data_IF_563399829203
#
_entry.id   IF_563399829203
#
_cell.length_a   1.000
_cell.length_b   1.000
_cell.length_c   1.000
_cell.angle_alpha   90.00
_cell.angle_beta   90.00
_cell.angle_gamma   90.00
#
_symmetry.space_group_name_H-M   'P 1'
#
loop_
_entity.id
_entity.type
_entity.pdbx_description
1 polymer ?
#
# COMPACT_ATOMS: atom_id res chain seq x y z
N UNK A 1 16.82 20.06 -20.07
CA UNK A 1 17.23 19.59 -18.99
C UNK A 1 16.66 18.17 -18.15
N UNK A 2 15.66 17.83 -19.19
CA UNK A 2 14.42 16.86 -18.32
C UNK A 2 14.67 15.61 -19.23
N UNK A 3 15.65 15.49 -20.09
CA UNK A 3 16.20 14.09 -20.33
C UNK A 3 16.75 13.13 -19.45
N UNK A 4 17.01 13.47 -17.81
CA UNK A 4 17.29 12.90 -16.72
C UNK A 4 16.39 11.89 -16.15
N UNK A 5 14.77 12.49 -16.75
CA UNK A 5 13.87 11.85 -15.95
C UNK A 5 13.00 10.48 -16.64
N UNK A 6 13.00 10.97 -18.14
CA UNK A 6 12.38 10.18 -19.05
C UNK A 6 13.46 9.04 -19.25
N UNK A 7 14.10 8.69 -18.74
CA UNK A 7 15.17 7.33 -18.83
C UNK A 7 14.44 6.34 -18.11
N UNK A 8 13.68 5.05 -18.28
CA UNK A 8 13.57 4.32 -17.43
C UNK A 8 14.41 3.53 -16.52
N UNK A 9 15.37 3.00 -16.99
CA UNK A 9 17.16 2.80 -16.66
C UNK A 9 17.58 3.74 -15.25
N UNK A 10 16.92 5.17 -15.83
CA UNK A 10 17.51 5.57 -14.71
C UNK A 10 16.83 5.60 -12.68
N UNK A 11 15.42 5.79 -12.91
CA UNK A 11 14.08 5.20 -11.82
C UNK A 11 14.52 4.04 -11.46
N UNK A 12 14.78 3.37 -12.39
CA UNK A 12 15.37 1.92 -11.77
C UNK A 12 16.60 1.59 -10.77
N UNK A 13 17.60 2.62 -11.01
CA UNK A 13 18.85 3.26 -11.09
C UNK A 13 18.86 3.96 -8.98
N UNK A 14 18.01 4.39 -9.61
CA UNK A 14 17.58 4.95 -8.62
C UNK A 14 16.81 4.32 -7.43
N UNK A 15 15.40 3.55 -7.69
CA UNK A 15 15.02 3.07 -6.80
C UNK A 15 15.65 1.84 -6.37
N UNK A 16 16.89 1.48 -6.78
CA UNK A 16 17.76 0.46 -6.52
C UNK A 16 18.80 1.12 -5.35
N UNK A 17 19.05 1.99 -5.30
CA UNK A 17 19.84 2.78 -4.15
C UNK A 17 18.99 2.96 -3.34
N UNK A 18 17.68 3.52 -3.08
CA UNK A 18 16.89 3.36 -2.28
C UNK A 18 16.84 2.37 -1.22
N UNK A 19 16.75 1.18 -1.95
CA UNK A 19 16.45 -0.33 -1.84
C UNK A 19 17.56 -0.50 -0.59
N UNK A 20 18.57 -0.19 -1.28
CA UNK A 20 20.18 -0.71 -0.83
C UNK A 20 20.38 0.15 0.75
N UNK A 21 19.64 1.24 0.32
CA UNK A 21 19.99 2.41 2.09
C UNK A 21 19.10 2.05 2.80
N UNK A 22 17.72 1.59 2.63
CA UNK A 22 17.03 1.14 3.28
C UNK A 22 16.52 -0.67 3.50
N UNK A 23 17.37 -1.69 2.60
CA UNK A 23 17.09 -2.79 2.81
C UNK A 23 15.85 -3.51 2.77
N UNK A 24 15.85 -4.41 1.90
CA UNK A 24 14.77 -5.31 1.40
C UNK A 24 13.50 -5.07 2.25
N UNK A 25 13.89 -5.42 3.65
CA UNK A 25 12.90 -5.61 4.45
C UNK A 25 11.95 -4.23 5.27
N UNK A 26 12.55 -3.42 5.04
CA UNK A 26 11.98 -1.86 5.28
C UNK A 26 11.29 -0.90 4.30
N UNK A 27 11.04 -1.46 3.47
CA UNK A 27 10.89 -0.78 2.28
C UNK A 27 9.13 -0.67 2.09
N UNK A 28 8.17 -2.56 2.79
CA UNK A 28 7.36 -3.04 2.94
C UNK A 28 6.62 -2.83 4.39
N UNK A 29 7.69 -2.54 5.15
CA UNK A 29 7.60 -2.65 6.96
C UNK A 29 7.04 -0.78 6.15
N UNK A 30 7.93 0.13 6.30
CA UNK A 30 7.37 1.63 5.99
C UNK A 30 6.17 1.89 5.09
N UNK A 31 6.03 1.10 4.18
CA UNK A 31 4.74 1.33 3.46
C UNK A 31 3.25 0.59 4.40
N UNK A 32 3.47 0.00 4.46
CA UNK A 32 2.48 -0.66 5.60
C UNK A 32 2.12 -0.17 6.84
N UNK A 33 3.42 0.55 7.14
CA UNK A 33 2.57 1.30 8.13
C UNK A 33 1.86 2.99 7.76
N UNK A 34 2.67 3.73 6.87
CA UNK A 34 2.49 4.39 6.06
C UNK A 34 0.74 4.18 5.58
N UNK A 35 0.71 2.78 4.95
CA UNK A 35 -0.93 2.90 4.47
C UNK A 35 -2.02 2.10 5.45
N UNK A 36 -1.61 1.87 6.26
CA UNK A 36 -2.64 1.88 7.69
C UNK A 36 -2.70 2.97 8.28
N UNK A 37 -1.95 4.21 8.08
CA UNK A 37 -2.37 6.02 8.96
C UNK A 37 -3.32 6.19 7.48
N UNK A 38 -2.39 6.25 6.43
CA UNK A 38 -3.39 6.87 5.04
C UNK A 38 -4.93 6.40 5.28
N UNK A 39 -5.49 4.90 5.12
CA UNK A 39 -6.27 4.27 5.99
C UNK A 39 -7.32 5.09 6.32
N UNK A 40 -7.07 5.38 8.07
CA UNK A 40 -7.39 5.65 8.61
C UNK A 40 -7.87 7.49 8.31
N UNK A 41 -6.76 8.01 7.83
CA UNK A 41 -6.89 9.68 7.59
C UNK A 41 -8.16 9.64 6.80
N UNK A 42 -7.82 8.51 5.13
CA UNK A 42 -8.96 8.32 4.28
C UNK A 42 -10.48 8.25 4.48
N UNK A 43 -10.29 7.68 6.48
CA UNK A 43 -11.63 7.27 6.66
C UNK A 43 -12.54 8.29 6.86
N UNK A 44 -11.32 8.87 7.52
CA UNK A 44 -12.21 10.06 8.76
C UNK A 44 -12.22 11.48 7.79
N UNK A 45 -11.49 11.74 6.33
CA UNK A 45 -11.97 12.57 5.66
C UNK A 45 -13.22 12.23 4.76
N UNK A 46 -13.17 11.06 4.98
CA UNK A 46 -14.70 10.46 3.65
C UNK A 46 -15.74 11.03 4.88
N UNK A 47 -15.92 10.80 5.84
CA UNK A 47 -16.98 10.92 6.96
C UNK A 47 -17.16 12.25 7.21
N UNK A 48 -16.07 13.24 6.86
CA UNK A 48 -16.45 14.73 7.04
C UNK A 48 -17.30 14.84 5.80
N UNK A 49 -16.72 14.47 4.59
CA UNK A 49 -16.94 14.77 3.19
C UNK A 49 -18.61 13.96 2.68
N UNK A 50 -18.91 13.08 3.81
CA UNK A 50 -20.23 12.56 3.50
C UNK A 50 -21.18 13.88 4.10
N UNK A 51 -20.95 14.16 5.32
CA UNK A 51 -21.32 15.14 6.15
C UNK A 51 -21.77 16.18 5.69
N UNK A 52 -20.65 17.19 4.47
CA UNK A 52 -21.13 17.82 3.28
C UNK A 52 -21.90 17.96 2.27
N UNK A 53 -22.11 16.73 2.19
CA UNK A 53 -23.67 15.98 1.10
C UNK A 53 -22.37 15.86 -0.03
N UNK A 54 -21.32 15.60 -0.22
CA UNK A 54 -20.35 14.83 -1.30
C UNK A 54 -20.25 13.71 -1.51
N UNK A 55 -20.90 12.46 -1.82
CA UNK A 55 -20.98 11.42 -1.89
C UNK A 55 -19.99 10.73 -2.70
N UNK A 56 -19.26 10.16 -2.75
CA UNK A 56 -17.69 9.15 -2.85
C UNK A 56 -18.50 8.28 -2.69
N UNK A 57 -18.86 7.30 -3.98
CA UNK A 57 -19.37 5.73 -4.10
C UNK A 57 -17.96 5.40 -5.09
N UNK A 58 -17.23 4.58 -4.22
CA UNK A 58 -16.63 3.53 -5.35
C UNK A 58 -15.76 2.19 -4.53
N UNK A 59 -15.36 1.22 -5.39
CA UNK A 59 -15.41 0.23 -4.07
C UNK A 59 -14.22 -0.19 -3.56
N UNK A 60 -13.58 -0.62 -2.71
CA UNK A 60 -12.36 -0.76 -2.49
C UNK A 60 -12.33 -2.19 -1.75
N UNK A 61 -12.51 -3.00 -2.72
CA UNK A 61 -11.69 -4.65 -3.08
C UNK A 61 -10.45 -4.07 -3.03
N UNK A 62 -9.75 -4.48 -1.79
CA UNK A 62 -8.27 -4.67 -2.24
C UNK A 62 -7.45 -5.89 -1.16
N UNK A 63 -7.98 -7.24 -1.47
CA UNK A 63 -7.21 -8.50 -0.83
C UNK A 63 -6.38 -7.94 -1.00
N UNK A 64 -5.06 -7.95 -0.39
CA UNK A 64 -3.75 -8.03 -0.39
C UNK A 64 -2.61 -7.87 0.87
N UNK A 65 -2.51 -9.73 1.20
CA UNK A 65 -1.50 -10.19 2.07
C UNK A 65 -2.23 -10.19 3.27
N UNK A 66 -2.20 -12.09 3.55
CA UNK A 66 -1.68 -13.02 2.33
C UNK A 66 -1.24 -13.97 4.05
N UNK A 67 -2.22 -15.03 4.48
CA UNK A 67 -1.73 -15.97 5.11
C UNK A 67 -2.91 -17.21 5.00
N UNK A 68 -3.15 -17.55 3.78
CA UNK A 68 -3.72 -18.87 3.49
C UNK A 68 -2.99 -20.05 3.56
N UNK A 69 -2.74 -20.40 4.80
CA UNK A 69 -2.75 -21.71 4.90
C UNK A 69 -3.58 -22.02 5.63
N UNK A 70 -4.93 -22.47 4.74
CA UNK A 70 -6.04 -22.95 5.78
C UNK A 70 -5.71 -24.64 6.28
N UNK A 71 -5.38 -24.69 7.43
CA UNK A 71 -4.98 -25.47 8.31
C UNK A 71 -6.34 -26.49 8.60
N UNK A 72 -6.52 -26.90 7.38
CA UNK A 72 -7.59 -28.29 7.85
C UNK A 72 -7.76 -28.86 8.82
N UNK A 73 -9.12 -28.54 9.64
CA UNK A 73 -9.39 -29.44 10.87
C UNK A 73 -9.49 -30.96 10.29
N UNK A 74 -8.08 -31.42 10.18
CA UNK A 74 -8.13 -33.08 10.18
C UNK A 74 -8.36 -33.65 11.83
N UNK A 75 -9.70 -33.38 12.40
CA UNK A 75 -10.07 -33.53 13.46
C UNK A 75 -11.72 -34.11 13.26
N UNK A 76 -11.94 -35.33 12.65
CA UNK A 76 -13.02 -35.85 12.68
C UNK A 76 -13.18 -37.10 12.28
N UNK A 77 -12.73 -38.08 13.20
CA UNK A 77 -13.50 -39.87 13.59
C UNK A 77 -13.73 -40.35 12.53
#
# INVERSE_FOLDING_TARGET
MSRLLDNPLMVLIFLAVILLLFGAPRLPGMARSLGQSMRIFKAEVKDMREDTGETPEGPSVVTAGGDEEPQAPSSWK
#
